data_IF_064569281815
#
_entry.id   IF_064569281815
#
_cell.length_a   1.000
_cell.length_b   1.000
_cell.length_c   1.000
_cell.angle_alpha   90.00
_cell.angle_beta   90.00
_cell.angle_gamma   90.00
#
_symmetry.space_group_name_H-M   'P 1'
#
loop_
_entity.id
_entity.type
_entity.pdbx_description
1 polymer ?
#
# COMPACT_ATOMS: atom_id res chain seq x y z
N UNK A 1 -12.29 -15.48 23.10
CA UNK A 1 -12.36 -15.40 21.31
C UNK A 1 -12.95 -14.26 20.74
N UNK A 2 -12.30 -13.60 20.29
CA UNK A 2 -12.33 -12.08 19.39
C UNK A 2 -12.88 -12.72 18.54
N UNK A 3 -14.46 -12.19 18.05
CA UNK A 3 -14.55 -12.54 16.72
C UNK A 3 -13.79 -11.44 15.90
N UNK A 4 -13.18 -12.55 15.05
CA UNK A 4 -12.87 -11.65 13.23
C UNK A 4 -14.21 -11.55 12.46
N UNK A 5 -14.26 -10.20 12.84
CA UNK A 5 -15.37 -9.61 12.15
C UNK A 5 -14.96 -10.19 10.66
N UNK A 6 -15.95 -10.68 9.97
CA UNK A 6 -15.26 -10.96 8.15
C UNK A 6 -15.39 -9.80 7.93
N UNK A 7 -14.29 -8.95 7.66
CA UNK A 7 -13.99 -8.40 6.72
C UNK A 7 -13.91 -7.89 5.12
N UNK A 8 -15.48 -7.73 4.82
CA UNK A 8 -15.76 -7.31 3.32
C UNK A 8 -14.63 -6.94 2.44
N UNK A 9 -14.38 -7.60 1.51
CA UNK A 9 -13.46 -6.81 0.74
C UNK A 9 -14.64 -5.69 0.46
N UNK A 10 -13.53 -4.96 -0.24
CA UNK A 10 -14.40 -3.45 -0.77
C UNK A 10 -13.64 -2.70 -1.86
N UNK A 11 -14.38 -1.80 -2.81
CA UNK A 11 -13.50 -1.66 -3.92
C UNK A 11 -12.33 -0.52 -3.82
N UNK A 12 -11.46 -0.08 -4.46
CA UNK A 12 -10.63 0.52 -4.36
C UNK A 12 -11.21 2.28 -4.70
N UNK A 13 -11.18 3.07 -3.84
CA UNK A 13 -11.47 4.52 -3.84
C UNK A 13 -10.12 5.21 -4.10
N UNK A 14 -9.38 4.91 -3.52
CA UNK A 14 -7.58 5.51 -3.76
C UNK A 14 -7.25 5.29 -5.36
N UNK A 15 -7.21 6.87 -6.02
CA UNK A 15 -7.23 7.28 -7.21
C UNK A 15 -5.75 6.53 -7.60
N UNK A 16 -4.82 6.81 -7.06
CA UNK A 16 -3.27 6.21 -7.50
C UNK A 16 -3.44 4.79 -7.48
N UNK A 17 -4.19 4.54 -6.43
CA UNK A 17 -4.13 2.95 -6.75
C UNK A 17 -5.29 1.92 -7.59
N UNK A 18 -5.61 2.88 -8.67
CA UNK A 18 -6.40 1.90 -9.59
C UNK A 18 -5.15 1.47 -10.69
N UNK A 19 -6.21 0.44 -11.25
CA UNK A 19 -5.03 -0.55 -12.16
C UNK A 19 -3.51 -1.45 -11.68
N UNK A 20 -3.38 -1.52 -10.82
CA UNK A 20 -2.36 -1.94 -10.33
C UNK A 20 -2.39 -3.68 -10.18
N UNK A 21 -3.49 -4.08 -11.06
CA UNK A 21 -3.79 -5.74 -10.86
C UNK A 21 -4.69 -6.30 -9.90
N UNK A 22 -5.58 -5.54 -9.23
CA UNK A 22 -6.57 -5.66 -8.41
C UNK A 22 -7.48 -4.39 -8.34
N UNK A 23 -8.65 -4.94 -7.96
CA UNK A 23 -9.82 -3.57 -7.79
C UNK A 23 -10.42 -4.21 -6.19
N UNK A 24 -10.54 -4.72 -5.63
CA UNK A 24 -10.74 -5.30 -3.73
C UNK A 24 -9.70 -5.06 -3.05
N UNK A 25 -9.93 -4.46 -1.79
CA UNK A 25 -9.00 -3.86 -0.66
C UNK A 25 -9.78 -4.40 0.58
N UNK A 26 -9.42 -4.66 1.44
CA UNK A 26 -9.59 -4.95 3.06
C UNK A 26 -8.82 -4.37 3.45
N UNK A 27 -9.83 -3.59 4.80
CA UNK A 27 -9.59 -2.47 6.08
C UNK A 27 -9.35 -3.82 7.15
N UNK A 28 -8.71 -2.70 8.29
CA UNK A 28 -7.76 -2.07 8.51
C UNK A 28 -6.44 -2.66 7.39
N UNK A 29 -6.03 -1.50 6.83
CA UNK A 29 -4.49 -1.74 5.99
C UNK A 29 -3.28 -1.94 6.74
N UNK A 30 -2.25 -2.63 6.00
CA UNK A 30 -1.05 -2.79 7.07
C UNK A 30 -0.44 -1.70 7.87
N UNK A 31 -0.98 -0.47 7.66
CA UNK A 31 -0.34 0.76 8.30
C UNK A 31 -1.45 1.21 9.02
N UNK A 32 -2.45 0.05 9.73
CA UNK A 32 -3.36 0.53 10.76
C UNK A 32 -4.76 1.33 10.44
N UNK A 33 -4.55 2.55 8.67
CA UNK A 33 -6.03 3.32 8.42
C UNK A 33 -7.25 1.58 8.75
N UNK A 34 -8.08 2.69 8.73
CA UNK A 34 -9.39 2.04 8.91
C UNK A 34 -10.08 2.59 7.70
N UNK A 35 -10.26 3.44 7.65
CA UNK A 35 -10.78 4.26 5.89
C UNK A 35 -9.61 4.28 4.82
N UNK A 36 -10.34 4.39 3.73
CA UNK A 36 -9.44 4.13 2.35
C UNK A 36 -9.02 5.67 2.31
N UNK A 37 -9.96 6.78 2.96
CA UNK A 37 -9.56 8.52 2.77
C UNK A 37 -8.04 8.04 3.54
N UNK A 38 -7.97 7.89 4.81
CA UNK A 38 -7.08 8.36 5.36
C UNK A 38 -5.57 7.53 4.75
N UNK A 39 -5.85 6.57 4.21
CA UNK A 39 -4.68 5.59 3.57
C UNK A 39 -4.52 6.35 1.85
N UNK A 40 -5.54 6.94 1.56
CA UNK A 40 -5.15 7.91 0.36
C UNK A 40 -4.42 9.29 0.56
N UNK A 41 -4.59 10.02 2.04
CA UNK A 41 -3.55 11.25 2.32
C UNK A 41 -2.27 11.07 2.80
N UNK A 42 -2.26 9.41 2.94
CA UNK A 42 -0.81 9.21 3.31
C UNK A 42 -0.29 9.06 2.25
N UNK A 43 -0.58 8.30 1.11
CA UNK A 43 -0.18 8.02 0.20
C UNK A 43 0.22 9.04 -1.11
N UNK A 44 -0.82 10.05 -0.31
CA UNK A 44 -0.02 11.28 -1.63
C UNK A 44 0.63 12.10 -1.02
N UNK A 45 1.42 11.98 0.47
CA UNK A 45 2.40 12.71 0.30
C UNK A 45 3.83 11.95 0.04
N UNK A 46 3.66 10.28 -0.49
CA UNK A 46 4.73 9.88 -1.40
C UNK A 46 5.12 10.30 -2.81
N UNK A 47 4.01 10.84 -3.32
CA UNK A 47 3.47 11.16 -4.48
C UNK A 47 4.93 11.97 -5.72
N UNK A 48 5.78 12.92 -4.61
CA UNK A 48 6.77 13.37 -5.22
C UNK A 48 7.74 12.11 -5.40
N UNK A 49 7.80 11.32 -4.44
CA UNK A 49 9.05 9.70 -4.76
C UNK A 49 8.71 8.97 -5.48
N UNK A 50 7.65 9.02 -5.63
CA UNK A 50 7.04 8.38 -7.10
C UNK A 50 7.11 9.14 -8.37
N UNK A 51 7.00 10.21 -8.39
CA UNK A 51 7.23 11.17 -9.54
C UNK A 51 8.43 11.48 -9.76
N UNK A 52 9.65 11.12 -8.96
CA UNK A 52 10.96 10.88 -8.69
C UNK A 52 11.59 9.74 -9.25
N UNK A 53 10.81 8.64 -9.49
CA UNK A 53 10.77 7.25 -10.28
C UNK A 53 12.25 6.68 -9.42
N UNK A 54 12.32 6.45 -8.42
CA UNK A 54 13.17 6.02 -7.59
C UNK A 54 13.45 4.41 -7.58
N UNK A 55 12.47 3.49 -8.13
CA UNK A 55 11.90 2.33 -8.16
C UNK A 55 10.66 2.13 -9.27
N UNK A 56 10.90 1.48 -9.98
CA UNK A 56 9.71 1.18 -11.28
C UNK A 56 8.39 0.22 -10.25
N UNK A 57 8.90 -0.21 -8.66
CA UNK A 57 7.63 -0.66 -8.32
C UNK A 57 7.48 -0.31 -7.03
N UNK A 58 8.28 1.05 -6.60
CA UNK A 58 7.42 1.95 -5.56
C UNK A 58 5.64 2.11 -5.61
N UNK A 59 5.69 1.96 -6.33
CA UNK A 59 3.71 2.34 -6.90
C UNK A 59 3.11 1.09 -6.46
N UNK A 60 3.42 0.03 -6.98
CA UNK A 60 3.17 -1.55 -6.58
C UNK A 60 3.08 -1.36 -5.19
N UNK A 61 4.52 -1.66 -4.29
CA UNK A 61 4.21 -1.16 -3.13
C UNK A 61 3.90 -0.63 -2.15
N UNK A 62 4.16 0.60 -2.28
CA UNK A 62 3.04 1.59 -1.56
C UNK A 62 1.37 1.21 -1.53
N UNK A 63 0.69 0.76 -2.89
CA UNK A 63 -0.33 0.30 -3.29
C UNK A 63 -0.63 -1.53 -2.55
N UNK A 64 0.36 -1.61 -2.28
CA UNK A 64 0.10 -3.49 -1.57
C UNK A 64 0.05 -2.76 -0.31
N UNK A 65 0.43 -2.06 0.46
CA UNK A 65 0.97 -1.71 2.14
C UNK A 65 -0.48 -0.76 2.14
N UNK A 66 -0.74 -0.23 1.59
CA UNK A 66 -2.01 1.09 1.92
C UNK A 66 -3.59 0.59 1.75
N UNK A 67 -3.30 -0.13 0.46
CA UNK A 67 -5.03 -0.62 -0.34
C UNK A 67 -4.56 -2.45 -0.59
N UNK A 68 -4.12 -2.78 0.39
CA UNK A 68 -4.08 -4.55 0.11
C UNK A 68 -4.39 -5.10 -0.40
N UNK A 69 -4.84 -6.11 -1.36
CA UNK A 69 -5.27 -7.24 -1.73
C UNK A 69 -6.76 -8.03 -1.03
N UNK A 70 -7.29 -7.94 -1.45
CA UNK A 70 -8.64 -8.73 -0.48
C UNK A 70 -9.52 -9.71 -1.59
N UNK A 71 -9.68 -10.57 -1.28
CA UNK A 71 -10.45 -11.64 -1.74
C UNK A 71 -11.05 -12.59 -0.96
N UNK A 72 -12.64 -12.95 -1.29
CA UNK A 72 -13.08 -13.89 -0.32
C UNK A 72 -12.64 -15.02 -0.46
N UNK A 73 -11.64 -15.56 -0.64
CA UNK A 73 -10.92 -16.85 -0.65
C UNK A 73 -9.95 -16.64 0.40
N UNK A 74 -9.61 -16.08 0.78
CA UNK A 74 -8.91 -15.50 2.44
C UNK A 74 -9.33 -14.75 3.61
N UNK A 75 -8.81 -14.61 4.58
CA UNK A 75 -9.52 -14.55 5.55
C UNK A 75 -8.78 -12.97 5.73
N UNK A 76 -7.69 -12.96 5.14
CA UNK A 76 -6.65 -11.58 5.87
C UNK A 76 -6.43 -10.82 4.19
N UNK A 77 -6.44 -9.79 4.52
CA UNK A 77 -5.83 -8.71 2.99
C UNK A 77 -4.41 -8.92 2.80
N UNK A 78 -3.83 -9.57 1.17
CA UNK A 78 -2.82 -10.25 1.04
C UNK A 78 -1.84 -8.76 1.03
N UNK A 79 -0.55 -8.41 1.66
CA UNK A 79 0.31 -7.73 1.33
C UNK A 79 1.10 -7.87 0.40
N UNK A 80 2.41 -6.38 0.86
CA UNK A 80 3.52 -7.08 -0.97
C UNK A 80 4.75 -8.34 0.06
N UNK A 81 5.51 -8.88 -0.61
CA UNK A 81 6.16 -9.63 -0.11
C UNK A 81 7.63 -9.17 0.42
N UNK A 82 8.53 -9.58 0.98
CA UNK A 82 9.39 -8.90 2.11
C UNK A 82 10.36 -8.56 0.85
N UNK A 83 10.69 -9.51 -0.08
CA UNK A 83 11.63 -9.07 -1.61
C UNK A 83 11.35 -7.73 -2.04
N UNK A 84 10.43 -7.75 -2.25
CA UNK A 84 9.57 -5.98 -3.11
C UNK A 84 10.28 -4.94 -2.38
N UNK A 85 9.57 -5.14 -0.94
CA UNK A 85 10.20 -3.94 0.15
C UNK A 85 11.56 -3.96 0.08
N UNK A 86 12.40 -4.81 -0.01
CA UNK A 86 13.61 -4.92 0.10
C UNK A 86 14.18 -3.88 -0.62
N UNK A 87 13.71 -4.49 -2.58
CA UNK A 87 14.14 -4.14 -3.90
C UNK A 87 13.50 -2.28 -3.98
N UNK A 88 12.60 -2.44 -3.03
CA UNK A 88 12.19 -0.78 -3.37
C UNK A 88 12.83 0.14 -2.18
N UNK A 89 12.84 0.18 -0.78
CA UNK A 89 13.77 0.52 -0.14
C UNK A 89 15.60 0.76 -0.46
N UNK A 90 16.31 -0.33 -1.37
CA UNK A 90 17.20 -0.40 -1.17
C UNK A 90 17.81 1.05 -2.42
N UNK A 91 16.55 1.17 -3.44
CA UNK A 91 16.56 2.13 -4.38
C UNK A 91 16.20 3.58 -3.84
N UNK A 92 14.97 3.43 -3.33
CA UNK A 92 14.37 4.75 -2.55
C UNK A 92 15.08 5.29 -1.51
N UNK A 93 15.44 4.59 -0.33
CA UNK A 93 15.87 5.19 0.92
C UNK A 93 17.12 5.77 0.56
N UNK A 94 18.31 5.83 -0.07
CA UNK A 94 18.88 6.77 -0.32
C UNK A 94 18.64 8.13 -1.04
N UNK A 95 17.63 8.06 -1.56
CA UNK A 95 16.51 9.50 -2.34
C UNK A 95 16.28 10.32 -1.03
N UNK A 96 15.70 9.36 -0.31
CA UNK A 96 15.04 10.27 1.09
C UNK A 96 16.12 10.74 2.11
N UNK A 97 17.01 9.99 1.85
CA UNK A 97 18.27 10.09 2.99
C UNK A 97 18.66 12.03 2.02
N UNK A 98 18.72 11.66 0.96
CA UNK A 98 19.39 12.84 0.21
C UNK A 98 18.38 14.30 0.62
N UNK A 99 17.00 13.99 0.62
CA UNK A 99 16.05 15.35 1.15
C UNK A 99 16.20 15.39 2.93
N UNK A 100 16.90 14.38 3.63
CA UNK A 100 16.66 14.93 5.25
C UNK A 100 15.83 14.04 5.67
N UNK A 101 15.58 12.81 5.14
CA UNK A 101 13.77 11.90 5.86
C UNK A 101 15.09 10.75 6.43
N UNK A 102 15.03 9.98 7.64
CA UNK A 102 15.58 9.62 8.23
C UNK A 102 14.87 7.88 8.50
#
# INVERSE_FOLDING_TARGET
AGEASVRSCEPIKVAMCKNIGYNQTGMPNLARHTLQADADVTLQTFSPLVQYGCSSQLHLFLCAVYVPMCTDKVALPIGPCRGLCESVYERCYPVLKGFGFT
#
